data_IF_571277141798
#
_entry.id   IF_571277141798
#
_cell.length_a   1.000
_cell.length_b   1.000
_cell.length_c   1.000
_cell.angle_alpha   90.00
_cell.angle_beta   90.00
_cell.angle_gamma   90.00
#
_symmetry.space_group_name_H-M   'P 1'
#
loop_
_entity.id
_entity.type
_entity.pdbx_description
1 polymer ?
#
# COMPACT_ATOMS: atom_id res chain seq x y z
N UNK A 1 -58.68 -6.29 -20.17
CA UNK A 1 -57.99 -4.90 -20.88
C UNK A 1 -56.78 -4.49 -19.96
N UNK A 2 -55.91 -4.63 -19.97
CA UNK A 2 -54.25 -3.98 -19.26
C UNK A 2 -53.97 -4.80 -17.90
N UNK A 3 -53.28 -5.08 -18.12
CA UNK A 3 -51.68 -5.91 -16.91
C UNK A 3 -51.71 -4.79 -15.71
N UNK A 4 -51.47 -4.46 -15.02
CA UNK A 4 -50.70 -3.99 -13.65
C UNK A 4 -49.04 -3.83 -13.86
N UNK A 5 -48.61 -3.04 -14.21
CA UNK A 5 -46.72 -3.37 -13.69
C UNK A 5 -46.65 -1.93 -13.36
N UNK A 6 -46.01 -1.85 -11.96
CA UNK A 6 -45.68 -0.81 -10.95
C UNK A 6 -44.26 -0.52 -11.69
N UNK A 7 -43.72 0.98 -11.56
CA UNK A 7 -42.35 1.24 -11.56
C UNK A 7 -41.14 0.79 -11.16
N UNK A 8 -40.37 0.23 -11.65
CA UNK A 8 -38.76 0.78 -11.77
C UNK A 8 -37.56 0.81 -10.37
N UNK A 9 -37.17 0.08 -9.68
CA UNK A 9 -35.90 0.33 -9.30
C UNK A 9 -34.71 0.22 -10.46
N UNK A 10 -34.99 0.81 -11.30
CA UNK A 10 -33.33 0.84 -12.74
C UNK A 10 -32.51 1.55 -11.51
N UNK A 11 -31.03 0.90 -12.75
CA UNK A 11 -30.39 0.97 -13.17
C UNK A 11 -29.11 0.65 -13.06
N UNK A 12 -28.53 -0.18 -12.27
CA UNK A 12 -27.65 -0.82 -12.23
C UNK A 12 -27.35 -2.09 -12.03
N UNK A 13 -28.82 -2.71 -12.56
CA UNK A 13 -28.73 -4.35 -12.25
C UNK A 13 -28.92 -4.67 -14.17
N UNK A 14 -29.34 -3.56 -14.88
CA UNK A 14 -30.06 -3.63 -16.07
C UNK A 14 -28.83 -3.87 -17.53
N UNK A 15 -27.50 -3.96 -17.16
CA UNK A 15 -26.34 -3.74 -17.78
C UNK A 15 -25.49 -5.74 -17.92
N UNK A 16 -25.61 -6.55 -16.77
CA UNK A 16 -25.08 -7.53 -16.60
C UNK A 16 -26.42 -8.92 -17.08
N UNK A 17 -27.87 -8.39 -16.12
CA UNK A 17 -28.65 -9.31 -16.83
C UNK A 17 -28.94 -9.09 -18.50
N UNK A 18 -29.07 -7.85 -18.88
CA UNK A 18 -29.33 -7.71 -20.28
C UNK A 18 -28.53 -9.16 -21.42
N UNK A 19 -27.04 -8.80 -20.97
CA UNK A 19 -26.11 -9.94 -21.74
C UNK A 19 -26.52 -10.95 -21.71
N UNK A 20 -26.92 -11.63 -20.60
CA UNK A 20 -27.00 -13.12 -20.67
C UNK A 20 -28.81 -13.43 -20.64
N UNK A 21 -29.63 -12.44 -21.22
CA UNK A 21 -31.02 -12.36 -21.59
C UNK A 21 -31.07 -12.48 -23.04
N UNK A 22 -30.44 -11.70 -23.79
CA UNK A 22 -29.91 -11.96 -25.61
C UNK A 22 -29.72 -13.04 -25.90
N UNK A 23 -29.24 -14.03 -25.07
CA UNK A 23 -28.79 -15.19 -25.52
C UNK A 23 -29.44 -16.63 -25.20
N UNK A 24 -30.70 -16.27 -24.55
CA UNK A 24 -32.32 -16.84 -24.51
C UNK A 24 -33.37 -16.48 -25.62
N UNK A 25 -33.06 -15.89 -26.58
CA UNK A 25 -34.02 -15.19 -27.50
C UNK A 25 -33.65 -15.72 -29.02
N UNK A 26 -32.18 -16.31 -29.39
CA UNK A 26 -32.03 -17.61 -30.61
C UNK A 26 -32.43 -18.23 -30.40
N UNK A 27 -33.15 -19.07 -30.17
CA UNK A 27 -33.52 -20.02 -30.03
C UNK A 27 -32.89 -21.27 -30.91
N UNK A 28 -31.44 -21.43 -31.18
CA UNK A 28 -30.71 -22.80 -31.29
C UNK A 28 -30.32 -23.65 -30.62
N UNK A 29 -30.65 -25.00 -31.10
CA UNK A 29 -30.26 -26.19 -29.99
C UNK A 29 -29.00 -25.96 -29.62
N UNK A 30 -28.74 -25.99 -28.13
CA UNK A 30 -27.25 -26.48 -28.15
C UNK A 30 -27.11 -27.55 -28.10
N UNK A 31 -26.18 -27.90 -28.88
CA UNK A 31 -25.75 -29.31 -28.88
C UNK A 31 -25.00 -29.92 -27.49
N UNK A 32 -25.31 -30.78 -26.70
CA UNK A 32 -24.87 -31.03 -25.41
C UNK A 32 -22.95 -31.21 -25.63
N UNK A 33 -22.54 -30.23 -24.95
CA UNK A 33 -20.66 -30.46 -25.45
C UNK A 33 -20.69 -30.16 -23.74
N UNK A 34 -20.62 -31.12 -22.59
CA UNK A 34 -19.76 -31.14 -21.24
C UNK A 34 -18.66 -30.08 -21.23
N UNK A 35 -18.27 -29.17 -20.52
CA UNK A 35 -16.78 -28.24 -20.57
C UNK A 35 -16.74 -28.35 -18.83
N UNK A 36 -15.72 -28.22 -18.58
CA UNK A 36 -15.62 -28.08 -16.86
C UNK A 36 -15.89 -26.46 -16.13
N UNK A 37 -16.36 -26.34 -15.41
CA UNK A 37 -16.85 -25.70 -14.22
C UNK A 37 -15.04 -25.03 -13.61
N UNK A 38 -14.25 -25.02 -14.58
CA UNK A 38 -12.39 -24.98 -13.60
C UNK A 38 -11.90 -23.81 -14.20
N UNK A 39 -12.77 -23.02 -15.30
CA UNK A 39 -11.56 -22.09 -15.54
C UNK A 39 -12.49 -20.67 -14.88
N UNK A 40 -13.38 -20.47 -14.43
CA UNK A 40 -13.65 -19.46 -13.27
C UNK A 40 -13.57 -18.62 -11.99
N UNK A 41 -13.70 -20.26 -11.44
CA UNK A 41 -12.90 -20.19 -9.98
C UNK A 41 -11.27 -20.16 -10.20
N UNK A 42 -10.93 -20.62 -10.61
CA UNK A 42 -9.11 -20.47 -11.02
C UNK A 42 -9.44 -19.20 -11.00
N UNK A 43 -9.18 -18.24 -12.36
CA UNK A 43 -9.63 -16.82 -12.16
C UNK A 43 -9.80 -16.20 -11.15
N UNK A 44 -10.84 -15.95 -10.28
CA UNK A 44 -10.77 -15.48 -8.81
C UNK A 44 -10.02 -15.84 -7.97
N UNK A 45 -8.97 -16.71 -8.19
CA UNK A 45 -8.27 -17.37 -7.03
C UNK A 45 -7.00 -16.26 -7.66
N UNK A 46 -6.47 -16.47 -8.74
CA UNK A 46 -5.77 -15.62 -8.95
C UNK A 46 -5.62 -14.74 -8.76
N UNK A 47 -6.78 -13.91 -9.35
CA UNK A 47 -6.77 -12.38 -8.88
C UNK A 47 -6.60 -11.79 -7.54
N UNK A 48 -7.20 -13.05 -6.75
CA UNK A 48 -6.72 -12.40 -5.01
C UNK A 48 -5.17 -12.61 -4.79
N UNK A 49 -4.37 -13.17 -5.80
CA UNK A 49 -3.25 -13.49 -5.39
C UNK A 49 -2.27 -12.41 -5.74
N UNK A 50 -2.91 -11.64 -7.14
CA UNK A 50 -2.09 -10.39 -7.90
C UNK A 50 -2.43 -9.09 -6.67
N UNK A 51 -3.47 -9.58 -5.62
CA UNK A 51 -4.26 -8.16 -5.10
C UNK A 51 -3.29 -8.48 -4.10
N UNK A 52 -2.01 -8.60 -3.21
CA UNK A 52 -1.13 -7.84 -2.55
C UNK A 52 -1.64 -6.52 -2.45
N UNK A 53 -2.13 -5.79 -2.38
CA UNK A 53 -2.41 -4.37 -1.77
C UNK A 53 -1.40 -4.06 -0.63
N UNK A 54 -0.10 -3.39 -0.97
CA UNK A 54 0.33 -2.81 0.08
C UNK A 54 -0.28 -2.08 0.25
N UNK A 55 -0.67 -2.18 1.52
CA UNK A 55 -1.69 -0.92 2.08
C UNK A 55 -0.92 0.44 2.62
N UNK A 56 -0.53 1.39 1.77
CA UNK A 56 0.07 2.52 2.33
C UNK A 56 -0.74 3.56 2.83
N UNK A 57 -0.10 3.70 4.06
CA UNK A 57 -0.99 4.94 4.76
C UNK A 57 -0.24 6.14 4.79
N UNK A 58 0.73 6.65 4.87
CA UNK A 58 1.90 7.42 4.16
C UNK A 58 3.16 7.43 3.64
N UNK A 59 3.85 8.43 2.76
CA UNK A 59 4.84 8.30 1.77
C UNK A 59 5.50 9.44 2.77
N UNK A 60 6.95 9.52 2.70
CA UNK A 60 7.35 10.98 2.57
C UNK A 60 8.95 10.46 2.18
N UNK A 61 9.46 11.57 1.75
CA UNK A 61 10.79 11.67 0.88
C UNK A 61 12.07 12.72 1.55
N UNK A 62 12.88 12.62 1.57
CA UNK A 62 14.39 13.34 1.60
C UNK A 62 14.80 13.54 0.47
N UNK A 63 16.34 13.78 -0.01
CA UNK A 63 16.80 14.10 -1.20
C UNK A 63 16.75 12.59 -2.40
N UNK A 64 17.41 11.71 -1.80
CA UNK A 64 17.71 10.21 -2.53
C UNK A 64 16.95 9.26 -2.05
N UNK A 65 16.05 9.80 -0.84
CA UNK A 65 15.68 8.41 0.04
C UNK A 65 13.76 8.42 0.10
N UNK A 66 13.69 7.45 0.20
CA UNK A 66 12.03 7.68 0.79
C UNK A 66 11.40 6.44 1.65
N UNK A 67 10.65 6.67 2.45
CA UNK A 67 10.26 6.84 3.87
C UNK A 67 9.00 6.07 3.14
N UNK A 68 7.93 4.96 3.47
CA UNK A 68 7.03 3.83 3.44
C UNK A 68 6.19 3.66 4.71
N UNK A 69 5.24 4.51 5.64
CA UNK A 69 4.65 4.25 6.55
C UNK A 69 3.11 3.05 5.99
N UNK A 70 3.25 1.74 6.25
CA UNK A 70 2.16 0.80 5.79
C UNK A 70 0.98 1.62 6.88
N UNK A 71 -0.33 0.87 6.41
CA UNK A 71 -1.45 0.13 7.43
C UNK A 71 -1.64 -0.23 8.42
N UNK A 72 -0.07 -1.46 8.70
CA UNK A 72 0.14 -2.62 9.86
C UNK A 72 0.97 -1.15 10.61
N UNK A 73 1.08 -0.07 10.50
CA UNK A 73 2.05 0.60 11.03
C UNK A 73 3.81 0.44 11.27
N UNK A 74 4.14 -0.24 10.15
CA UNK A 74 5.12 -0.52 10.14
C UNK A 74 5.85 0.29 9.06
N UNK A 75 7.05 0.74 9.64
CA UNK A 75 7.95 2.02 9.28
C UNK A 75 9.10 1.30 7.72
N UNK A 76 8.92 1.62 6.42
CA UNK A 76 10.08 0.82 5.40
C UNK A 76 10.63 1.94 4.65
N UNK A 77 11.95 1.71 4.15
CA UNK A 77 13.07 2.93 3.73
C UNK A 77 13.49 2.14 2.45
N UNK A 78 14.00 2.69 1.39
CA UNK A 78 14.56 2.60 0.57
C UNK A 78 15.30 4.10 -0.02
N UNK A 79 16.85 3.53 -1.22
CA UNK A 79 17.18 4.82 -1.35
C UNK A 79 18.63 5.19 -0.88
N UNK A 80 19.23 6.29 -0.47
CA UNK A 80 20.36 6.88 -0.23
C UNK A 80 20.63 6.89 1.48
N UNK A 81 21.43 6.25 2.08
CA UNK A 81 21.84 6.05 3.50
C UNK A 81 23.54 6.53 3.72
N UNK A 82 23.75 7.08 2.85
CA UNK A 82 25.16 7.83 3.29
C UNK A 82 25.24 8.58 4.68
N UNK A 83 24.42 8.66 5.08
CA UNK A 83 24.60 9.57 6.94
C UNK A 83 23.39 8.95 7.67
N UNK A 84 23.23 7.63 7.45
CA UNK A 84 22.10 7.08 8.11
C UNK A 84 20.82 7.41 8.25
N UNK A 85 20.40 8.31 6.56
CA UNK A 85 18.94 8.32 7.00
C UNK A 85 17.94 7.37 7.14
N UNK A 86 18.43 6.36 6.46
CA UNK A 86 17.15 5.25 7.33
C UNK A 86 17.36 4.30 7.81
N UNK A 87 18.06 4.63 9.06
CA UNK A 87 17.65 4.16 10.55
C UNK A 87 18.39 2.43 10.49
N UNK A 88 19.43 2.14 9.56
CA UNK A 88 18.84 0.29 9.58
C UNK A 88 20.51 0.04 10.32
N UNK A 89 21.10 0.90 11.28
CA UNK A 89 22.03 0.94 11.63
C UNK A 89 23.65 0.89 11.38
N UNK A 90 23.63 1.30 10.02
CA UNK A 90 24.49 1.15 8.73
C UNK A 90 24.39 2.51 7.70
N UNK A 91 25.22 2.54 6.87
CA UNK A 91 25.40 3.69 5.71
C UNK A 91 25.37 3.25 4.61
N UNK A 92 24.72 1.57 4.60
CA UNK A 92 24.78 1.24 3.52
C UNK A 92 23.42 1.59 2.33
N UNK A 93 23.56 1.91 1.29
CA UNK A 93 21.94 2.15 0.77
C UNK A 93 21.47 0.95 0.36
N UNK A 94 19.95 1.10 0.12
CA UNK A 94 19.00 0.26 0.09
C UNK A 94 18.34 0.46 -1.21
N UNK A 95 18.41 -0.64 -2.10
CA UNK A 95 17.65 -0.51 -3.38
C UNK A 95 16.19 -1.26 -3.43
N UNK A 96 15.86 -1.99 -2.71
CA UNK A 96 14.44 -2.75 -1.92
C UNK A 96 14.59 -1.48 -0.70
N UNK A 97 12.67 -1.82 -0.65
CA UNK A 97 12.12 -1.24 0.42
C UNK A 97 12.69 -2.38 1.88
N UNK A 98 13.08 -2.05 2.89
CA UNK A 98 13.32 -2.70 4.22
C UNK A 98 12.87 -2.19 5.10
N UNK A 99 12.64 -3.20 6.13
CA UNK A 99 11.93 -2.71 7.22
C UNK A 99 12.81 -2.10 8.63
N UNK A 100 12.16 -0.89 8.81
CA UNK A 100 13.47 -0.04 9.83
C UNK A 100 12.64 0.33 11.18
N UNK A 101 11.42 0.63 11.38
CA UNK A 101 10.25 0.87 12.72
C UNK A 101 9.25 -0.45 12.53
N UNK A 102 8.64 -0.31 13.86
CA UNK A 102 7.26 -0.58 13.89
C UNK A 102 6.70 0.62 15.20
N UNK A 103 5.34 0.10 14.91
CA UNK A 103 4.73 1.17 16.02
C UNK A 103 4.35 2.75 15.30
N UNK A 104 4.73 2.96 14.38
CA UNK A 104 4.84 4.12 14.15
C UNK A 104 3.47 4.87 13.42
N UNK A 105 3.29 6.19 14.05
CA UNK A 105 1.80 6.82 14.02
C UNK A 105 2.20 7.82 12.75
N UNK A 106 3.51 8.43 12.43
CA UNK A 106 3.46 9.51 11.46
C UNK A 106 4.98 9.31 11.16
N UNK A 107 5.82 9.46 10.15
CA UNK A 107 6.80 10.13 9.33
C UNK A 107 7.08 11.21 9.00
N UNK A 108 8.26 11.81 8.47
CA UNK A 108 8.67 13.37 8.21
C UNK A 108 10.21 12.72 7.69
N UNK A 109 10.62 13.17 6.74
CA UNK A 109 11.94 13.63 6.06
C UNK A 109 12.59 14.93 5.97
N UNK A 110 13.59 15.33 6.32
CA UNK A 110 14.44 16.39 5.81
C UNK A 110 15.25 15.88 4.67
N UNK A 111 16.62 16.82 3.93
CA UNK A 111 17.19 16.36 3.03
C UNK A 111 18.08 14.59 3.09
N UNK A 112 18.63 14.71 4.52
CA UNK A 112 19.55 13.40 4.83
C UNK A 112 19.23 13.05 6.12
N UNK A 113 17.85 13.45 6.72
CA UNK A 113 17.54 12.92 7.84
C UNK A 113 15.85 12.35 8.01
N UNK A 114 15.56 11.59 9.07
CA UNK A 114 14.42 11.43 9.12
C UNK A 114 13.58 11.40 10.69
N UNK A 115 12.16 12.05 10.71
CA UNK A 115 11.74 11.85 12.01
C UNK A 115 10.31 10.99 12.05
N UNK A 116 10.46 10.45 13.10
CA UNK A 116 9.38 8.79 13.24
C UNK A 116 8.58 9.52 14.72
N UNK A 117 7.14 9.69 14.39
CA UNK A 117 6.64 9.76 15.48
C UNK A 117 5.77 8.32 16.12
N UNK A 118 5.97 7.52 17.03
CA UNK A 118 5.79 6.46 17.31
C UNK A 118 3.74 6.60 18.30
N UNK A 119 3.43 5.54 18.03
CA UNK A 119 2.13 5.49 18.50
C UNK A 119 2.27 5.81 19.91
N UNK A 120 2.80 5.44 20.69
CA UNK A 120 3.00 5.70 22.30
C UNK A 120 3.60 7.14 22.19
N UNK A 121 3.83 8.49 21.17
CA UNK A 121 3.79 9.44 21.45
C UNK A 121 5.30 9.97 21.52
N UNK A 122 6.08 9.16 21.38
CA UNK A 122 7.67 9.42 21.50
C UNK A 122 8.11 9.90 20.18
N UNK A 123 9.53 10.21 20.05
CA UNK A 123 9.50 10.91 18.77
C UNK A 123 11.00 10.35 18.31
N UNK A 124 11.34 9.97 17.48
CA UNK A 124 12.36 9.49 16.84
C UNK A 124 13.31 9.91 15.88
N UNK A 125 14.85 10.08 15.75
CA UNK A 125 15.32 10.71 14.73
C UNK A 125 16.02 9.79 14.04
N UNK A 126 16.43 10.37 12.96
CA UNK A 126 17.86 9.36 12.20
C UNK A 126 18.37 10.05 11.36
N UNK A 127 19.79 10.03 10.90
CA UNK A 127 20.62 10.51 9.87
C UNK A 127 21.59 11.27 10.36
N UNK A 128 21.73 12.45 9.49
CA UNK A 128 22.38 13.72 9.05
C UNK A 128 21.91 14.66 10.60
N UNK A 129 22.89 14.90 11.02
CA UNK A 129 23.02 15.36 12.40
C UNK A 129 23.60 17.10 12.51
N UNK A 130 24.53 17.30 11.43
CA UNK A 130 26.05 18.58 11.19
C UNK A 130 25.13 19.48 11.90
N UNK A 131 23.81 20.07 11.71
CA UNK A 131 23.04 21.33 11.83
C UNK A 131 22.57 20.90 13.01
N UNK A 132 22.42 20.33 13.91
CA UNK A 132 21.39 19.61 15.15
C UNK A 132 20.01 19.60 14.71
N UNK A 133 19.95 19.15 13.76
CA UNK A 133 18.40 18.77 13.04
C UNK A 133 17.54 17.55 14.00
N UNK A 134 18.32 16.41 14.35
CA UNK A 134 18.08 15.17 15.07
C UNK A 134 17.49 15.95 16.59
N UNK A 135 17.62 17.03 16.90
CA UNK A 135 17.34 17.74 18.27
C UNK A 135 18.00 16.64 19.70
N UNK A 136 19.21 16.03 19.38
CA UNK A 136 19.60 15.18 20.29
C UNK A 136 20.41 15.87 21.33
N UNK A 137 20.60 17.19 21.01
CA UNK A 137 21.63 18.02 22.20
C UNK A 137 23.21 18.04 21.42
N UNK A 138 23.58 17.72 20.42
CA UNK A 138 24.78 17.26 19.62
C UNK A 138 24.54 17.28 18.45
N UNK A 139 25.74 17.65 17.98
CA UNK A 139 26.05 17.47 16.35
C UNK A 139 26.31 16.16 15.77
N UNK A 140 26.27 14.94 16.16
CA UNK A 140 27.01 13.67 15.75
C UNK A 140 25.40 12.99 14.91
N UNK A 141 25.76 12.47 13.71
CA UNK A 141 24.83 11.54 12.90
C UNK A 141 24.65 10.27 13.88
N UNK A 142 23.54 9.57 13.59
CA UNK A 142 22.27 8.72 13.97
C UNK A 142 22.45 7.79 13.06
N UNK A 143 22.64 6.61 12.71
CA UNK A 143 23.05 5.61 11.72
C UNK A 143 22.16 4.65 12.09
N UNK A 144 21.47 4.78 13.80
CA UNK A 144 20.09 3.92 14.10
C UNK A 144 19.22 4.81 14.66
N UNK A 145 17.50 4.74 14.68
CA UNK A 145 17.04 5.35 15.29
C UNK A 145 17.20 6.06 16.55
N UNK A 146 17.20 6.88 16.95
CA UNK A 146 17.64 7.24 18.28
C UNK A 146 15.98 8.46 19.06
N UNK A 147 15.52 8.15 20.34
CA UNK A 147 14.86 8.74 20.78
C UNK A 147 15.23 10.36 21.05
N UNK A 148 14.16 11.04 21.02
CA UNK A 148 14.35 12.73 21.06
C UNK A 148 13.77 13.28 22.21
#
# INVERSE_FOLDING_TARGET
MKMKVEKQNCFRFLITGLVLLVLLFTGCPMPDAGMGTGVESEFQENARAVQAFVSVKQVACGLEFSMVLKTDDTLWAAGSNQYGQLGTGDTTRRYNLVLVMRDVKSVGCGWRHTLALKKDGTLWATGDNRSGQLGTGDNDERWSFVQV
#
